data_IF_605483486830
#
_entry.id   IF_605483486830
#
_cell.length_a   1.000
_cell.length_b   1.000
_cell.length_c   1.000
_cell.angle_alpha   90.00
_cell.angle_beta   90.00
_cell.angle_gamma   90.00
#
_symmetry.space_group_name_H-M   'P 1'
#
loop_
_entity.id
_entity.type
_entity.pdbx_description
1 polymer ?
2 non-polymer ?
3 non-polymer ?
4 water ?
#
# COMPACT_ATOMS: atom_id res chain seq x y z
N UNK A 10 16.96 0.87 19.09
CA UNK A 10 17.86 2.03 19.33
C UNK A 10 17.09 3.34 19.20
N UNK A 11 17.33 4.25 20.13
CA UNK A 11 16.67 5.55 20.15
C UNK A 11 17.69 6.65 19.89
N UNK A 12 17.48 7.42 18.83
CA UNK A 12 18.38 8.51 18.48
C UNK A 12 18.19 9.66 19.47
N UNK A 13 19.31 10.25 19.96
CA UNK A 13 19.22 11.38 20.91
C UNK A 13 18.27 12.48 20.43
N UNK A 14 17.43 12.94 21.35
CA UNK A 14 16.43 13.95 21.08
C UNK A 14 17.02 15.29 20.66
N UNK A 15 16.63 15.79 19.47
CA UNK A 15 17.12 17.06 18.94
C UNK A 15 16.74 18.20 19.90
N UNK A 16 17.62 19.21 20.04
CA UNK A 16 17.38 20.35 20.92
C UNK A 16 16.06 21.10 20.73
N UNK A 17 15.57 21.17 19.48
CA UNK A 17 14.32 21.88 19.21
C UNK A 17 13.02 21.14 19.55
N UNK A 18 13.13 19.83 19.78
CA UNK A 18 11.94 19.04 20.09
C UNK A 18 11.65 19.00 21.58
N UNK A 19 10.43 19.39 22.00
CA UNK A 19 10.01 19.39 23.41
C UNK A 19 9.87 17.96 23.91
N UNK A 20 10.26 17.70 25.14
CA UNK A 20 10.16 16.36 25.72
C UNK A 20 8.73 15.83 25.83
N UNK A 21 7.76 16.73 26.04
CA UNK A 21 6.37 16.33 26.17
C UNK A 21 5.76 15.83 24.86
N UNK A 22 6.47 16.01 23.75
CA UNK A 22 5.97 15.56 22.45
C UNK A 22 6.63 14.25 22.03
N UNK A 23 7.46 13.68 22.91
CA UNK A 23 8.14 12.43 22.60
C UNK A 23 7.18 11.24 22.77
N UNK A 24 7.19 10.36 21.78
CA UNK A 24 6.37 9.15 21.79
C UNK A 24 7.13 8.19 20.88
N UNK A 25 7.93 7.33 21.48
CA UNK A 25 8.75 6.38 20.74
C UNK A 25 8.03 5.25 20.01
N UNK A 26 7.35 5.60 18.94
CA UNK A 26 6.65 4.64 18.12
C UNK A 26 7.63 4.09 17.07
N UNK A 27 7.65 2.77 16.89
CA UNK A 27 8.51 2.13 15.90
C UNK A 27 7.62 1.65 14.76
N UNK A 28 7.71 2.30 13.61
CA UNK A 28 6.87 1.94 12.47
C UNK A 28 7.15 0.56 11.87
N UNK A 29 8.31 0.00 12.17
CA UNK A 29 8.67 -1.33 11.66
C UNK A 29 8.48 -2.44 12.71
N UNK A 30 8.14 -2.07 13.94
CA UNK A 30 7.88 -3.05 15.00
C UNK A 30 7.16 -2.37 16.17
N UNK A 31 5.92 -1.92 15.93
CA UNK A 31 5.10 -1.24 16.95
C UNK A 31 4.84 -2.06 18.21
N UNK A 32 4.82 -1.36 19.35
CA UNK A 32 4.61 -1.94 20.67
C UNK A 32 3.44 -2.91 20.85
N UNK A 33 2.30 -2.63 20.26
CA UNK A 33 1.14 -3.52 20.42
C UNK A 33 0.74 -4.25 19.13
N UNK A 34 1.74 -4.68 18.38
CA UNK A 34 1.53 -5.39 17.12
C UNK A 34 0.61 -6.60 17.26
N UNK A 35 0.59 -7.21 18.44
CA UNK A 35 -0.22 -8.39 18.71
C UNK A 35 -1.73 -8.17 18.66
N UNK A 36 -2.14 -6.92 18.78
CA UNK A 36 -3.56 -6.58 18.75
C UNK A 36 -4.03 -6.37 17.31
N UNK A 37 -3.08 -6.39 16.38
CA UNK A 37 -3.35 -6.15 14.98
C UNK A 37 -2.56 -4.90 14.63
N UNK A 38 -2.11 -4.78 13.38
CA UNK A 38 -1.31 -3.64 12.98
C UNK A 38 -2.05 -2.30 13.00
N UNK A 39 -3.27 -2.24 12.44
CA UNK A 39 -4.05 -1.00 12.45
C UNK A 39 -4.29 -0.56 13.88
N UNK A 40 -4.51 -1.53 14.77
CA UNK A 40 -4.76 -1.27 16.19
C UNK A 40 -3.51 -0.69 16.86
N UNK A 41 -2.35 -1.25 16.51
CA UNK A 41 -1.08 -0.81 17.06
C UNK A 41 -0.81 0.66 16.70
N UNK A 42 -1.07 1.01 15.44
CA UNK A 42 -0.89 2.37 14.96
C UNK A 42 -1.93 3.31 15.59
N UNK A 43 -3.16 2.82 15.73
CA UNK A 43 -4.26 3.60 16.32
C UNK A 43 -3.99 4.07 17.76
N UNK A 44 -3.04 3.43 18.43
CA UNK A 44 -2.71 3.83 19.80
C UNK A 44 -2.19 5.27 19.77
N UNK A 45 -1.69 5.70 18.61
CA UNK A 45 -1.17 7.04 18.41
C UNK A 45 -2.25 8.11 18.43
N UNK A 46 -3.50 7.71 18.21
CA UNK A 46 -4.60 8.66 18.16
C UNK A 46 -5.38 8.87 19.46
N UNK A 47 -4.91 8.26 20.54
CA UNK A 47 -5.57 8.39 21.84
C UNK A 47 -5.47 9.81 22.40
N UNK A 48 -6.48 10.21 23.17
CA UNK A 48 -6.53 11.56 23.74
C UNK A 48 -5.30 12.00 24.53
N UNK A 49 -4.62 11.04 25.12
CA UNK A 49 -3.40 11.28 25.90
C UNK A 49 -2.23 11.64 24.99
N UNK A 50 -2.28 11.19 23.74
CA UNK A 50 -1.23 11.42 22.77
C UNK A 50 -1.46 12.69 21.94
N UNK A 51 -0.44 13.56 21.85
CA UNK A 51 -0.54 14.82 21.08
C UNK A 51 -0.87 14.57 19.61
N UNK A 52 -1.35 15.60 18.93
CA UNK A 52 -1.73 15.51 17.51
C UNK A 52 -0.51 15.32 16.62
N UNK A 53 0.65 15.68 17.16
CA UNK A 53 1.90 15.61 16.43
C UNK A 53 2.99 15.27 17.45
N UNK A 54 3.61 14.11 17.28
CA UNK A 54 4.65 13.66 18.20
C UNK A 54 5.98 13.39 17.49
N UNK A 55 7.04 13.24 18.28
CA UNK A 55 8.36 12.94 17.77
C UNK A 55 8.79 11.59 18.33
N UNK A 56 9.18 10.68 17.45
CA UNK A 56 9.67 9.39 17.90
C UNK A 56 11.17 9.40 17.67
N UNK A 57 11.90 8.84 18.62
CA UNK A 57 13.35 8.76 18.53
C UNK A 57 13.76 7.49 17.81
N UNK A 58 12.78 6.65 17.50
CA UNK A 58 13.03 5.40 16.77
C UNK A 58 13.42 5.71 15.34
N UNK A 59 14.10 4.75 14.70
CA UNK A 59 14.49 4.86 13.30
C UNK A 59 15.11 6.18 12.86
N UNK A 60 16.05 6.70 13.67
CA UNK A 60 16.73 7.94 13.34
C UNK A 60 16.06 9.18 13.90
N UNK A 61 14.81 9.05 14.32
CA UNK A 61 14.07 10.17 14.87
C UNK A 61 13.28 10.90 13.80
N UNK A 62 11.97 11.06 14.02
CA UNK A 62 11.11 11.74 13.06
C UNK A 62 9.75 12.09 13.65
N UNK A 63 9.05 13.02 13.01
CA UNK A 63 7.73 13.40 13.46
C UNK A 63 6.71 12.40 12.93
N UNK A 64 5.53 12.41 13.53
CA UNK A 64 4.42 11.56 13.11
C UNK A 64 3.14 12.37 13.35
N UNK A 65 2.42 12.72 12.29
CA UNK A 65 1.15 13.45 12.44
C UNK A 65 0.18 12.32 12.75
N UNK A 66 -0.54 12.42 13.87
CA UNK A 66 -1.45 11.35 14.27
C UNK A 66 -2.91 11.51 13.84
N UNK A 67 -3.32 12.74 13.57
CA UNK A 67 -4.70 13.00 13.19
C UNK A 67 -4.92 13.25 11.70
N UNK A 68 -6.02 12.70 11.19
CA UNK A 68 -6.37 12.86 9.79
C UNK A 68 -6.32 14.29 9.28
N UNK A 69 -6.73 15.26 10.10
CA UNK A 69 -6.73 16.67 9.70
C UNK A 69 -5.31 17.16 9.42
N UNK A 70 -4.37 16.79 10.30
CA UNK A 70 -2.98 17.19 10.13
C UNK A 70 -2.34 16.44 8.98
N UNK A 71 -2.67 15.16 8.86
CA UNK A 71 -2.14 14.31 7.80
C UNK A 71 -2.57 14.88 6.44
N UNK A 72 -3.84 15.25 6.32
CA UNK A 72 -4.38 15.80 5.07
C UNK A 72 -3.74 17.14 4.73
N UNK A 73 -3.62 17.98 5.75
CA UNK A 73 -3.04 19.31 5.60
C UNK A 73 -1.60 19.27 5.12
N UNK A 74 -0.79 18.39 5.72
CA UNK A 74 0.61 18.27 5.34
C UNK A 74 0.78 17.77 3.90
N UNK A 75 -0.05 16.81 3.49
CA UNK A 75 0.02 16.28 2.12
C UNK A 75 -0.40 17.31 1.08
N UNK A 76 -1.19 18.29 1.50
CA UNK A 76 -1.63 19.35 0.61
C UNK A 76 -0.55 20.42 0.45
N UNK A 77 0.24 20.61 1.49
CA UNK A 77 1.29 21.62 1.50
C UNK A 77 2.65 21.08 1.04
N UNK A 78 2.82 20.86 -0.25
CA UNK A 78 4.09 20.35 -0.76
C UNK A 78 5.26 21.34 -0.65
N UNK A 79 4.94 22.61 -0.48
CA UNK A 79 5.94 23.67 -0.34
C UNK A 79 6.74 23.52 0.95
N UNK A 80 6.07 23.10 2.02
CA UNK A 80 6.73 22.89 3.31
C UNK A 80 7.10 21.43 3.52
N UNK A 81 6.21 20.54 3.08
CA UNK A 81 6.40 19.10 3.21
C UNK A 81 6.69 18.49 1.84
N UNK A 82 7.97 18.36 1.56
CA UNK A 82 8.47 17.84 0.28
C UNK A 82 8.53 16.31 0.18
N UNK A 83 8.31 15.81 -1.04
CA UNK A 83 8.37 14.38 -1.33
C UNK A 83 9.78 13.92 -1.73
N UNK A 84 10.76 14.82 -1.66
CA UNK A 84 12.14 14.44 -1.97
C UNK A 84 12.62 13.77 -0.68
N UNK A 85 12.00 12.63 -0.40
CA UNK A 85 12.22 11.85 0.80
C UNK A 85 13.49 11.05 1.01
N UNK A 86 14.07 11.16 2.21
CA UNK A 86 15.28 10.41 2.56
C UNK A 86 14.60 9.14 3.08
N UNK A 87 15.32 8.06 3.33
CA UNK A 87 14.67 6.86 3.86
C UNK A 87 14.47 7.01 5.36
N UNK A 88 13.75 6.05 5.94
CA UNK A 88 13.50 5.99 7.38
C UNK A 88 13.72 4.52 7.71
N UNK A 89 14.85 4.18 8.36
CA UNK A 89 15.95 5.02 8.85
C UNK A 89 16.67 5.63 7.66
N UNK A 90 17.12 6.87 7.80
CA UNK A 90 17.80 7.53 6.70
C UNK A 90 19.17 6.91 6.46
N UNK A 91 19.56 6.86 5.20
CA UNK A 91 20.85 6.30 4.81
C UNK A 91 21.76 7.40 4.29
N UNK A 92 23.03 7.33 4.67
CA UNK A 92 24.04 8.31 4.28
C UNK A 92 24.23 8.37 2.77
N UNK A 93 24.08 9.57 2.22
CA UNK A 93 24.26 9.79 0.80
C UNK A 93 23.27 9.14 -0.14
N UNK A 94 22.18 8.59 0.40
CA UNK A 94 21.16 7.93 -0.42
C UNK A 94 19.76 8.34 -0.01
N UNK A 95 18.86 8.45 -0.99
CA UNK A 95 17.49 8.85 -0.74
C UNK A 95 16.58 8.34 -1.87
N UNK A 96 15.27 8.43 -1.68
CA UNK A 96 14.33 7.98 -2.68
C UNK A 96 14.47 8.83 -3.93
N UNK A 97 14.37 8.22 -5.09
CA UNK A 97 14.44 8.96 -6.35
C UNK A 97 13.43 8.39 -7.34
N UNK A 98 12.36 7.81 -6.81
CA UNK A 98 11.31 7.24 -7.63
C UNK A 98 10.59 8.37 -8.37
N UNK A 99 10.00 8.03 -9.51
CA UNK A 99 9.26 9.00 -10.30
C UNK A 99 7.85 8.43 -10.46
N UNK A 100 6.81 9.25 -10.25
CA UNK A 100 6.92 10.68 -9.88
C UNK A 100 6.83 10.90 -8.38
N UNK A 101 6.82 9.81 -7.62
CA UNK A 101 6.69 9.83 -6.18
C UNK A 101 7.72 10.59 -5.36
N UNK A 102 8.96 10.66 -5.83
CA UNK A 102 9.97 11.40 -5.10
C UNK A 102 10.14 12.83 -5.61
N UNK A 103 9.12 13.35 -6.27
CA UNK A 103 9.15 14.70 -6.80
C UNK A 103 8.00 15.55 -6.28
N UNK A 104 8.22 16.86 -6.27
CA UNK A 104 7.22 17.83 -5.83
C UNK A 104 6.72 18.53 -7.08
N UNK A 105 5.47 18.99 -7.05
CA UNK A 105 4.98 19.70 -8.23
C UNK A 105 5.80 20.98 -8.18
N UNK A 106 5.94 21.70 -9.31
CA UNK A 106 5.40 21.44 -10.64
C UNK A 106 6.05 20.30 -11.43
N UNK A 107 7.33 20.06 -11.16
CA UNK A 107 8.10 19.02 -11.86
C UNK A 107 7.43 17.65 -11.91
N UNK A 108 6.87 17.24 -10.78
CA UNK A 108 6.20 15.94 -10.68
C UNK A 108 5.06 15.72 -11.67
N UNK A 109 4.27 16.76 -11.93
CA UNK A 109 3.09 16.66 -12.77
C UNK A 109 3.18 16.02 -14.15
N UNK A 110 4.17 16.38 -14.94
CA UNK A 110 4.33 15.84 -16.28
C UNK A 110 4.46 14.31 -16.26
N UNK A 111 5.05 13.78 -15.18
CA UNK A 111 5.24 12.33 -15.05
C UNK A 111 4.01 11.52 -14.68
N UNK A 112 3.08 12.13 -13.95
CA UNK A 112 1.85 11.44 -13.56
C UNK A 112 1.01 11.00 -14.75
N UNK A 113 0.91 11.87 -15.76
CA UNK A 113 0.11 11.54 -16.94
C UNK A 113 0.57 10.26 -17.61
N UNK A 114 1.88 10.11 -17.80
CA UNK A 114 2.42 8.90 -18.44
C UNK A 114 2.19 7.67 -17.58
N UNK A 115 2.38 7.81 -16.27
CA UNK A 115 2.16 6.70 -15.33
C UNK A 115 0.69 6.30 -15.34
N UNK A 116 -0.18 7.32 -15.39
CA UNK A 116 -1.62 7.12 -15.40
C UNK A 116 -2.03 6.37 -16.67
N UNK A 117 -1.27 6.58 -17.73
CA UNK A 117 -1.54 5.93 -19.01
C UNK A 117 -1.25 4.43 -18.99
N UNK A 118 -0.40 3.96 -18.09
CA UNK A 118 -0.09 2.53 -18.04
C UNK A 118 -0.88 1.71 -17.00
N UNK A 119 -1.28 2.33 -15.90
CA UNK A 119 -2.06 1.61 -14.88
C UNK A 119 -3.45 2.22 -14.61
N UNK A 120 -3.84 3.20 -15.43
CA UNK A 120 -5.12 3.87 -15.27
C UNK A 120 -6.36 3.09 -15.66
N UNK A 121 -7.50 3.75 -15.53
CA UNK A 121 -8.82 3.18 -15.82
C UNK A 121 -8.98 2.43 -17.16
N UNK A 122 -8.61 3.06 -18.29
CA UNK A 122 -8.75 2.35 -19.57
C UNK A 122 -7.99 1.01 -19.57
N UNK A 123 -6.82 1.01 -18.93
CA UNK A 123 -5.99 -0.19 -18.83
C UNK A 123 -6.71 -1.22 -17.95
N UNK A 124 -7.29 -0.76 -16.84
CA UNK A 124 -8.00 -1.67 -15.95
C UNK A 124 -9.18 -2.31 -16.68
N UNK A 125 -9.88 -1.53 -17.49
CA UNK A 125 -11.02 -2.02 -18.27
C UNK A 125 -10.54 -3.14 -19.20
N UNK A 126 -9.42 -2.91 -19.87
CA UNK A 126 -8.87 -3.91 -20.77
C UNK A 126 -8.54 -5.21 -20.02
N UNK A 127 -7.96 -5.07 -18.83
CA UNK A 127 -7.57 -6.23 -18.03
C UNK A 127 -8.76 -6.98 -17.45
N UNK A 128 -9.88 -6.29 -17.28
CA UNK A 128 -11.12 -6.82 -16.71
C UNK A 128 -11.36 -8.33 -16.83
N UNK A 129 -11.35 -8.86 -18.06
CA UNK A 129 -11.60 -10.28 -18.24
C UNK A 129 -10.48 -11.21 -17.80
N UNK A 130 -9.23 -10.79 -17.96
CA UNK A 130 -8.10 -11.60 -17.53
C UNK A 130 -8.12 -11.63 -16.00
N UNK A 131 -8.51 -10.50 -15.39
CA UNK A 131 -8.59 -10.39 -13.93
C UNK A 131 -9.65 -11.36 -13.41
N UNK A 132 -10.82 -11.33 -14.03
CA UNK A 132 -11.94 -12.20 -13.67
C UNK A 132 -11.55 -13.66 -13.86
N UNK A 133 -10.90 -13.97 -14.98
CA UNK A 133 -10.47 -15.32 -15.28
C UNK A 133 -9.49 -15.89 -14.26
N UNK A 134 -8.46 -15.11 -13.92
CA UNK A 134 -7.48 -15.57 -12.96
C UNK A 134 -8.10 -15.80 -11.58
N UNK A 135 -8.90 -14.85 -11.10
CA UNK A 135 -9.54 -15.00 -9.79
C UNK A 135 -10.35 -16.30 -9.75
N UNK A 136 -11.17 -16.52 -10.77
CA UNK A 136 -11.98 -17.70 -10.84
C UNK A 136 -11.13 -18.97 -10.92
N UNK A 137 -10.10 -18.95 -11.77
CA UNK A 137 -9.21 -20.08 -11.94
C UNK A 137 -8.50 -20.47 -10.65
N UNK A 138 -7.97 -19.49 -9.93
CA UNK A 138 -7.28 -19.76 -8.67
C UNK A 138 -8.23 -20.27 -7.60
N UNK A 139 -9.41 -19.66 -7.52
CA UNK A 139 -10.40 -20.03 -6.51
C UNK A 139 -11.00 -21.43 -6.74
N UNK A 140 -11.22 -21.80 -8.00
CA UNK A 140 -11.77 -23.12 -8.33
C UNK A 140 -10.84 -24.26 -7.95
N UNK A 141 -9.53 -24.07 -8.13
CA UNK A 141 -8.57 -25.11 -7.80
C UNK A 141 -8.47 -25.29 -6.29
N UNK A 142 -8.68 -24.20 -5.56
CA UNK A 142 -8.62 -24.24 -4.10
C UNK A 142 -9.90 -24.81 -3.49
N UNK A 143 -11.03 -24.46 -4.10
CA UNK A 143 -12.35 -24.87 -3.61
C UNK A 143 -12.52 -26.31 -3.07
N UNK A 144 -12.11 -27.33 -3.85
CA UNK A 144 -12.22 -28.73 -3.42
C UNK A 144 -11.35 -29.11 -2.21
N UNK A 145 -10.27 -28.35 -2.01
CA UNK A 145 -9.34 -28.60 -0.91
C UNK A 145 -9.92 -28.43 0.49
N UNK A 146 -10.85 -27.50 0.64
CA UNK A 146 -11.42 -27.26 1.96
C UNK A 146 -10.41 -26.58 2.88
N UNK A 147 -9.33 -26.06 2.31
CA UNK A 147 -8.28 -25.38 3.07
C UNK A 147 -7.29 -24.69 2.15
N UNK A 148 -6.58 -23.69 2.69
CA UNK A 148 -5.58 -22.96 1.93
C UNK A 148 -4.79 -22.00 2.81
N UNK A 149 -3.65 -21.58 2.29
CA UNK A 149 -2.76 -20.62 2.93
C UNK A 149 -3.00 -19.41 2.03
N UNK A 150 -4.02 -18.62 2.38
CA UNK A 150 -4.45 -17.47 1.58
C UNK A 150 -3.37 -16.55 1.04
N UNK A 151 -2.43 -16.14 1.89
CA UNK A 151 -1.36 -15.24 1.47
C UNK A 151 -0.60 -15.76 0.24
N UNK A 152 -0.10 -16.98 0.32
CA UNK A 152 0.64 -17.56 -0.79
C UNK A 152 -0.20 -18.19 -1.91
N UNK A 153 -1.42 -18.63 -1.59
CA UNK A 153 -2.30 -19.28 -2.57
C UNK A 153 -3.18 -18.34 -3.41
N UNK A 154 -3.44 -17.14 -2.89
CA UNK A 154 -4.28 -16.20 -3.62
C UNK A 154 -3.80 -14.76 -3.53
N UNK A 155 -3.63 -14.28 -2.30
CA UNK A 155 -3.21 -12.91 -2.06
C UNK A 155 -2.01 -12.52 -2.91
N UNK A 156 -1.03 -13.40 -2.99
CA UNK A 156 0.16 -13.13 -3.78
C UNK A 156 0.01 -13.36 -5.29
N UNK A 157 -0.27 -14.60 -5.74
CA UNK A 157 -0.42 -14.86 -7.18
C UNK A 157 -1.46 -14.07 -7.97
N UNK A 158 -2.60 -13.76 -7.36
CA UNK A 158 -3.64 -13.02 -8.08
C UNK A 158 -3.16 -11.64 -8.58
N UNK A 159 -2.83 -10.71 -7.66
CA UNK A 159 -2.38 -9.38 -8.09
C UNK A 159 -1.03 -9.39 -8.81
N UNK A 160 -0.11 -10.21 -8.32
CA UNK A 160 1.20 -10.29 -8.92
C UNK A 160 1.17 -10.80 -10.37
N UNK A 161 0.43 -11.87 -10.62
CA UNK A 161 0.38 -12.37 -11.99
C UNK A 161 -0.31 -11.39 -12.93
N UNK A 162 -1.31 -10.67 -12.45
CA UNK A 162 -1.97 -9.68 -13.29
C UNK A 162 -0.97 -8.56 -13.61
N UNK A 163 -0.18 -8.17 -12.61
CA UNK A 163 0.79 -7.11 -12.84
C UNK A 163 1.90 -7.53 -13.79
N UNK A 164 2.41 -8.75 -13.63
CA UNK A 164 3.47 -9.24 -14.51
C UNK A 164 2.92 -9.28 -15.94
N UNK A 165 1.65 -9.69 -16.07
CA UNK A 165 1.01 -9.75 -17.38
C UNK A 165 1.00 -8.33 -17.96
N UNK A 166 0.51 -7.39 -17.18
CA UNK A 166 0.44 -5.99 -17.58
C UNK A 166 1.81 -5.45 -17.97
N UNK A 167 2.83 -5.84 -17.22
CA UNK A 167 4.20 -5.38 -17.46
C UNK A 167 4.96 -6.19 -18.50
N UNK A 168 4.38 -7.31 -18.94
CA UNK A 168 5.04 -8.16 -19.92
C UNK A 168 6.30 -8.77 -19.31
N UNK A 169 6.23 -9.17 -18.04
CA UNK A 169 7.38 -9.76 -17.37
C UNK A 169 7.16 -11.24 -17.13
N UNK A 170 8.19 -12.07 -17.33
CA UNK A 170 8.08 -13.53 -17.13
C UNK A 170 7.71 -13.86 -15.69
N UNK A 171 6.71 -14.72 -15.49
CA UNK A 171 6.31 -15.10 -14.14
C UNK A 171 7.44 -15.75 -13.34
N UNK A 172 8.45 -16.27 -14.02
CA UNK A 172 9.59 -16.89 -13.34
C UNK A 172 10.37 -15.83 -12.56
N UNK A 173 10.21 -14.56 -12.93
CA UNK A 173 10.90 -13.45 -12.27
C UNK A 173 10.22 -13.02 -10.98
N UNK A 174 9.06 -13.59 -10.68
CA UNK A 174 8.32 -13.24 -9.48
C UNK A 174 9.06 -13.40 -8.14
N UNK A 175 9.64 -14.59 -7.86
CA UNK A 175 10.36 -14.75 -6.58
C UNK A 175 11.40 -13.65 -6.32
N UNK A 176 12.14 -13.29 -7.37
CA UNK A 176 13.17 -12.28 -7.29
C UNK A 176 12.58 -10.88 -7.03
N UNK A 177 11.64 -10.47 -7.86
CA UNK A 177 10.99 -9.17 -7.74
C UNK A 177 10.19 -9.01 -6.43
N UNK A 178 9.54 -10.10 -6.02
CA UNK A 178 8.74 -10.13 -4.81
C UNK A 178 9.66 -9.94 -3.60
N UNK A 179 10.85 -10.53 -3.65
CA UNK A 179 11.80 -10.37 -2.57
C UNK A 179 12.26 -8.91 -2.48
N UNK A 180 12.52 -8.31 -3.64
CA UNK A 180 12.98 -6.93 -3.68
C UNK A 180 11.93 -5.92 -3.24
N UNK A 181 10.68 -6.10 -3.67
CA UNK A 181 9.63 -5.18 -3.27
C UNK A 181 9.36 -5.32 -1.77
N UNK A 182 9.57 -6.52 -1.23
CA UNK A 182 9.40 -6.75 0.20
C UNK A 182 10.42 -5.92 0.95
N UNK A 183 11.64 -5.86 0.41
CA UNK A 183 12.70 -5.10 1.05
C UNK A 183 12.46 -3.59 1.02
N UNK A 184 11.58 -3.14 0.12
CA UNK A 184 11.26 -1.72 0.03
C UNK A 184 10.10 -1.33 0.95
N UNK A 185 9.44 -2.31 1.58
CA UNK A 185 8.29 -2.03 2.44
C UNK A 185 8.40 -2.57 3.87
N UNK A 186 8.79 -3.83 4.00
CA UNK A 186 8.95 -4.49 5.30
C UNK A 186 10.31 -5.20 5.22
N UNK A 187 11.41 -4.43 5.19
CA UNK A 187 12.76 -5.00 5.09
C UNK A 187 13.17 -5.91 6.24
N UNK A 188 13.78 -7.05 5.90
CA UNK A 188 14.25 -7.97 6.92
C UNK A 188 15.69 -7.65 7.35
N UNK A 189 16.30 -6.66 6.70
CA UNK A 189 17.65 -6.27 7.05
C UNK A 189 18.78 -6.87 6.21
N UNK A 190 18.47 -7.68 5.20
CA UNK A 190 19.50 -8.28 4.35
C UNK A 190 19.95 -7.30 3.27
N UNK A 191 19.20 -6.22 3.11
CA UNK A 191 19.51 -5.18 2.13
C UNK A 191 19.10 -3.83 2.68
N UNK A 192 19.78 -2.78 2.21
CA UNK A 192 19.44 -1.42 2.61
C UNK A 192 18.37 -1.00 1.59
N UNK A 193 17.67 0.10 1.82
CA UNK A 193 16.67 0.57 0.86
C UNK A 193 17.39 0.95 -0.43
N UNK A 194 18.61 1.47 -0.32
CA UNK A 194 19.39 1.88 -1.50
C UNK A 194 19.79 0.68 -2.36
N UNK A 195 20.11 -0.44 -1.72
CA UNK A 195 20.49 -1.64 -2.46
C UNK A 195 19.26 -2.31 -3.07
N UNK A 196 18.17 -2.37 -2.32
CA UNK A 196 16.94 -2.98 -2.83
C UNK A 196 16.46 -2.21 -4.06
N UNK A 197 16.44 -0.89 -3.94
CA UNK A 197 16.01 -0.03 -5.03
C UNK A 197 16.90 -0.16 -6.27
N UNK A 198 18.21 -0.17 -6.05
CA UNK A 198 19.14 -0.30 -7.16
C UNK A 198 18.97 -1.64 -7.89
N UNK A 199 18.64 -2.69 -7.16
CA UNK A 199 18.44 -4.02 -7.76
C UNK A 199 17.21 -4.02 -8.63
N UNK A 200 16.20 -3.27 -8.21
CA UNK A 200 14.96 -3.15 -8.95
C UNK A 200 15.29 -2.41 -10.26
N UNK A 201 16.07 -1.34 -10.15
CA UNK A 201 16.49 -0.55 -11.31
C UNK A 201 17.33 -1.41 -12.25
N UNK A 202 18.27 -2.15 -11.69
CA UNK A 202 19.17 -3.02 -12.46
C UNK A 202 18.38 -4.02 -13.29
N UNK A 203 17.30 -4.53 -12.70
CA UNK A 203 16.45 -5.49 -13.39
C UNK A 203 15.76 -4.82 -14.59
N UNK A 204 15.27 -3.61 -14.38
CA UNK A 204 14.54 -2.86 -15.40
C UNK A 204 15.35 -2.30 -16.58
N UNK A 205 16.56 -1.82 -16.33
CA UNK A 205 17.40 -1.23 -17.37
C UNK A 205 17.39 -1.93 -18.74
N UNK A 206 17.84 -3.20 -18.81
CA UNK A 206 17.85 -3.88 -20.11
C UNK A 206 16.45 -4.10 -20.72
N UNK A 207 15.44 -4.20 -19.87
CA UNK A 207 14.07 -4.40 -20.35
C UNK A 207 13.55 -3.13 -21.02
N UNK A 208 13.85 -1.98 -20.43
CA UNK A 208 13.43 -0.70 -21.00
C UNK A 208 14.11 -0.48 -22.37
N UNK A 209 15.40 -0.82 -22.47
CA UNK A 209 16.15 -0.67 -23.71
C UNK A 209 15.55 -1.54 -24.81
N UNK A 210 15.22 -2.79 -24.47
CA UNK A 210 14.65 -3.72 -25.43
C UNK A 210 13.33 -3.21 -26.01
N UNK A 211 12.43 -2.78 -25.13
CA UNK A 211 11.13 -2.29 -25.54
C UNK A 211 11.15 -0.91 -26.18
N UNK A 212 12.23 -0.17 -25.94
CA UNK A 212 12.38 1.16 -26.53
C UNK A 212 12.66 0.97 -28.03
N UNK A 213 13.29 -0.15 -28.36
CA UNK A 213 13.66 -0.48 -29.73
C UNK A 213 12.62 -1.35 -30.42
N UNK A 214 12.00 -2.25 -29.67
CA UNK A 214 10.95 -3.12 -30.20
C UNK A 214 9.75 -2.96 -29.24
N UNK A 215 9.03 -1.85 -29.37
CA UNK A 215 7.88 -1.57 -28.51
C UNK A 215 6.73 -2.58 -28.61
N UNK A 216 6.06 -2.76 -27.47
CA UNK A 216 4.90 -3.64 -27.38
C UNK A 216 3.82 -2.76 -26.78
N UNK A 217 2.74 -3.35 -26.31
CA UNK A 217 1.67 -2.57 -25.70
C UNK A 217 1.69 -2.64 -24.17
N UNK A 218 2.62 -3.45 -23.64
CA UNK A 218 2.78 -3.65 -22.21
C UNK A 218 3.19 -2.34 -21.52
N UNK A 219 3.01 -2.30 -20.20
CA UNK A 219 3.34 -1.12 -19.39
C UNK A 219 4.78 -0.62 -19.53
N UNK A 220 5.75 -1.52 -19.59
CA UNK A 220 7.16 -1.13 -19.71
C UNK A 220 7.43 -0.42 -21.06
N UNK A 221 6.84 -0.94 -22.14
CA UNK A 221 7.00 -0.35 -23.46
C UNK A 221 6.42 1.05 -23.50
N UNK A 222 5.22 1.19 -22.92
CA UNK A 222 4.53 2.48 -22.91
C UNK A 222 5.33 3.54 -22.17
N UNK A 223 5.94 3.18 -21.05
CA UNK A 223 6.76 4.13 -20.29
C UNK A 223 8.03 4.45 -21.08
N UNK A 224 8.76 3.40 -21.48
CA UNK A 224 10.00 3.53 -22.23
C UNK A 224 9.86 4.39 -23.48
N UNK A 225 8.73 4.27 -24.17
CA UNK A 225 8.49 5.04 -25.40
C UNK A 225 7.55 6.21 -25.13
N UNK A 226 7.36 6.55 -23.87
CA UNK A 226 6.47 7.63 -23.52
C UNK A 226 7.02 9.03 -23.63
N UNK A 227 6.13 10.00 -23.53
CA UNK A 227 6.48 11.41 -23.58
C UNK A 227 5.90 12.09 -22.36
N UNK A 228 6.67 13.02 -21.80
CA UNK A 228 6.23 13.79 -20.65
C UNK A 228 6.14 15.25 -21.12
N UNK A 229 4.91 15.72 -21.21
CA UNK A 229 4.60 17.08 -21.66
C UNK A 229 5.19 17.38 -23.02
N UNK A 230 4.95 16.46 -23.96
CA UNK A 230 5.43 16.62 -25.32
C UNK A 230 6.91 16.36 -25.56
N UNK A 231 7.60 15.92 -24.52
CA UNK A 231 9.04 15.65 -24.62
C UNK A 231 9.28 14.16 -24.32
N UNK A 232 10.23 13.53 -25.03
CA UNK A 232 10.48 12.10 -24.76
C UNK A 232 11.12 11.84 -23.41
N UNK A 233 10.56 10.89 -22.66
CA UNK A 233 11.10 10.53 -21.36
C UNK A 233 12.47 9.89 -21.64
N UNK A 234 13.44 10.10 -20.75
CA UNK A 234 14.76 9.51 -20.94
C UNK A 234 14.82 8.12 -20.31
N UNK A 235 15.82 7.34 -20.69
CA UNK A 235 16.01 6.00 -20.15
C UNK A 235 16.02 5.95 -18.62
N UNK A 236 16.70 6.92 -18.01
CA UNK A 236 16.81 7.01 -16.56
C UNK A 236 15.49 7.36 -15.89
N UNK A 237 14.73 8.28 -16.49
CA UNK A 237 13.44 8.66 -15.92
C UNK A 237 12.48 7.48 -16.01
N UNK A 238 12.57 6.75 -17.12
CA UNK A 238 11.73 5.58 -17.35
C UNK A 238 12.06 4.49 -16.32
N UNK A 239 13.34 4.35 -16.01
CA UNK A 239 13.83 3.36 -15.06
C UNK A 239 13.27 3.68 -13.67
N UNK A 240 13.36 4.95 -13.29
CA UNK A 240 12.87 5.41 -12.00
C UNK A 240 11.36 5.31 -11.85
N UNK A 241 10.62 5.49 -12.95
CA UNK A 241 9.16 5.37 -12.92
C UNK A 241 8.76 3.90 -12.81
N UNK A 242 9.35 3.07 -13.66
CA UNK A 242 9.04 1.64 -13.63
C UNK A 242 9.39 1.00 -12.28
N UNK A 243 10.48 1.48 -11.67
CA UNK A 243 10.88 0.95 -10.36
C UNK A 243 9.78 1.20 -9.34
N UNK A 244 9.20 2.40 -9.40
CA UNK A 244 8.12 2.76 -8.49
C UNK A 244 6.89 1.92 -8.80
N UNK A 245 6.57 1.76 -10.07
CA UNK A 245 5.40 0.97 -10.49
C UNK A 245 5.47 -0.47 -10.01
N UNK A 246 6.67 -1.06 -10.04
CA UNK A 246 6.85 -2.45 -9.60
C UNK A 246 6.54 -2.58 -8.12
N UNK A 247 6.97 -1.61 -7.32
CA UNK A 247 6.70 -1.65 -5.88
C UNK A 247 5.20 -1.59 -5.65
N UNK A 248 4.54 -0.61 -6.26
CA UNK A 248 3.10 -0.47 -6.10
C UNK A 248 2.32 -1.66 -6.63
N UNK A 249 2.64 -2.06 -7.86
CA UNK A 249 1.93 -3.15 -8.48
C UNK A 249 2.13 -4.54 -7.92
N UNK A 250 3.29 -4.80 -7.35
CA UNK A 250 3.55 -6.14 -6.80
C UNK A 250 3.31 -6.30 -5.31
N UNK A 251 3.32 -5.21 -4.56
CA UNK A 251 3.18 -5.32 -3.12
C UNK A 251 1.88 -4.88 -2.44
N UNK A 252 1.44 -3.66 -2.73
CA UNK A 252 0.27 -3.11 -2.06
C UNK A 252 -1.04 -3.90 -2.00
N UNK A 253 -1.61 -4.29 -3.14
CA UNK A 253 -2.86 -5.06 -3.14
C UNK A 253 -2.71 -6.42 -2.44
N UNK A 254 -1.55 -7.06 -2.62
CA UNK A 254 -1.28 -8.37 -2.01
C UNK A 254 -1.58 -8.37 -0.53
N UNK A 255 -0.98 -7.43 0.18
CA UNK A 255 -1.16 -7.33 1.61
C UNK A 255 -2.58 -6.95 2.02
N UNK A 256 -3.19 -6.03 1.29
CA UNK A 256 -4.54 -5.60 1.60
C UNK A 256 -5.56 -6.74 1.53
N UNK A 257 -5.43 -7.60 0.53
CA UNK A 257 -6.34 -8.73 0.36
C UNK A 257 -6.37 -9.65 1.58
N UNK A 258 -5.21 -9.87 2.19
CA UNK A 258 -5.14 -10.70 3.37
C UNK A 258 -5.86 -10.10 4.58
N UNK A 259 -5.79 -8.78 4.72
CA UNK A 259 -6.48 -8.10 5.82
C UNK A 259 -8.00 -8.30 5.62
N UNK A 260 -8.45 -8.09 4.38
CA UNK A 260 -9.86 -8.22 4.06
C UNK A 260 -10.37 -9.65 4.23
N UNK A 261 -9.61 -10.63 3.77
CA UNK A 261 -10.05 -12.02 3.88
C UNK A 261 -9.99 -12.50 5.33
N UNK A 262 -9.03 -11.98 6.10
CA UNK A 262 -8.92 -12.37 7.50
C UNK A 262 -10.15 -11.88 8.24
N UNK A 263 -10.55 -10.65 7.95
CA UNK A 263 -11.72 -10.06 8.58
C UNK A 263 -12.97 -10.86 8.22
N UNK A 264 -13.16 -11.13 6.93
CA UNK A 264 -14.33 -11.89 6.47
C UNK A 264 -14.40 -13.27 7.09
N UNK A 265 -13.25 -13.93 7.19
CA UNK A 265 -13.18 -15.27 7.79
C UNK A 265 -13.60 -15.24 9.25
N UNK A 266 -13.49 -14.06 9.87
CA UNK A 266 -13.85 -13.90 11.27
C UNK A 266 -15.26 -13.37 11.48
N UNK A 267 -15.91 -12.93 10.41
CA UNK A 267 -17.25 -12.40 10.55
C UNK A 267 -18.26 -12.98 9.58
N UNK A 268 -18.88 -14.09 9.99
CA UNK A 268 -19.88 -14.79 9.17
C UNK A 268 -21.02 -13.83 8.79
N UNK A 269 -21.33 -12.89 9.67
CA UNK A 269 -22.38 -11.93 9.46
C UNK A 269 -22.05 -11.00 8.28
N UNK A 270 -20.78 -10.61 8.16
CA UNK A 270 -20.38 -9.74 7.05
C UNK A 270 -20.32 -10.53 5.74
N UNK A 271 -20.00 -11.82 5.82
CA UNK A 271 -19.95 -12.67 4.62
C UNK A 271 -21.37 -12.81 4.06
N UNK A 272 -22.30 -13.18 4.94
CA UNK A 272 -23.69 -13.37 4.55
C UNK A 272 -24.28 -12.09 3.96
N UNK A 273 -23.91 -10.94 4.52
CA UNK A 273 -24.41 -9.67 4.02
C UNK A 273 -24.05 -9.48 2.56
N UNK A 274 -22.79 -9.73 2.22
CA UNK A 274 -22.32 -9.59 0.85
C UNK A 274 -22.88 -10.67 -0.06
N UNK A 275 -23.14 -11.85 0.52
CA UNK A 275 -23.72 -12.97 -0.21
C UNK A 275 -25.15 -12.62 -0.65
N UNK A 276 -25.92 -12.09 0.29
CA UNK A 276 -27.31 -11.72 0.01
C UNK A 276 -27.41 -10.44 -0.80
N UNK A 277 -26.56 -9.46 -0.50
CA UNK A 277 -26.61 -8.19 -1.22
C UNK A 277 -25.31 -7.88 -1.97
N UNK A 278 -25.05 -8.61 -3.08
CA UNK A 278 -23.84 -8.42 -3.89
C UNK A 278 -23.64 -6.98 -4.38
N UNK A 279 -24.72 -6.21 -4.48
CA UNK A 279 -24.62 -4.84 -4.95
C UNK A 279 -23.89 -3.95 -3.94
N UNK A 280 -23.71 -4.47 -2.73
CA UNK A 280 -23.01 -3.74 -1.69
C UNK A 280 -21.50 -3.96 -1.73
N UNK A 281 -21.05 -4.86 -2.59
CA UNK A 281 -19.61 -5.15 -2.69
C UNK A 281 -18.72 -3.94 -2.98
N UNK A 282 -19.10 -3.06 -3.92
CA UNK A 282 -18.24 -1.90 -4.16
C UNK A 282 -18.12 -1.06 -2.89
N UNK A 283 -19.23 -0.95 -2.16
CA UNK A 283 -19.26 -0.19 -0.90
C UNK A 283 -18.41 -0.88 0.16
N UNK A 284 -18.51 -2.21 0.23
CA UNK A 284 -17.75 -3.00 1.19
C UNK A 284 -16.25 -2.85 0.93
N UNK A 285 -15.87 -2.77 -0.35
CA UNK A 285 -14.47 -2.59 -0.75
C UNK A 285 -13.91 -1.30 -0.17
N UNK A 286 -14.68 -0.21 -0.34
CA UNK A 286 -14.29 1.11 0.15
C UNK A 286 -14.17 1.11 1.67
N UNK A 287 -15.14 0.49 2.34
CA UNK A 287 -15.16 0.41 3.79
C UNK A 287 -13.96 -0.38 4.32
N UNK A 288 -13.65 -1.48 3.63
CA UNK A 288 -12.53 -2.33 4.01
C UNK A 288 -11.22 -1.59 3.74
N UNK A 289 -11.21 -0.74 2.72
CA UNK A 289 -10.02 0.04 2.41
C UNK A 289 -9.75 1.02 3.54
N UNK A 290 -10.80 1.50 4.18
CA UNK A 290 -10.67 2.43 5.28
C UNK A 290 -10.17 1.67 6.52
N UNK A 291 -10.92 0.66 6.92
CA UNK A 291 -10.60 -0.13 8.10
C UNK A 291 -9.25 -0.86 8.04
N UNK A 292 -8.87 -1.33 6.86
CA UNK A 292 -7.61 -2.04 6.75
C UNK A 292 -6.59 -1.31 5.89
N UNK A 293 -6.62 0.03 5.98
CA UNK A 293 -5.69 0.90 5.29
C UNK A 293 -4.32 0.40 5.74
N UNK A 294 -3.31 0.47 4.87
CA UNK A 294 -2.01 -0.11 5.20
C UNK A 294 -0.73 0.61 4.83
N UNK A 295 -0.83 1.78 4.20
CA UNK A 295 0.37 2.50 3.79
C UNK A 295 0.69 3.64 4.74
N UNK A 296 1.99 3.89 4.90
CA UNK A 296 2.46 4.95 5.75
C UNK A 296 3.84 5.42 5.29
N UNK A 297 3.87 6.51 4.55
CA UNK A 297 5.16 7.07 4.14
C UNK A 297 5.17 8.53 4.62
N UNK A 298 6.14 9.34 4.20
CA UNK A 298 6.17 10.69 4.70
C UNK A 298 6.73 11.74 3.78
N UNK A 299 7.14 12.85 4.37
CA UNK A 299 7.70 13.98 3.64
C UNK A 299 8.88 14.52 4.45
N UNK A 300 9.55 15.52 3.90
CA UNK A 300 10.67 16.15 4.59
C UNK A 300 10.43 17.66 4.57
N UNK A 301 10.74 18.34 5.68
CA UNK A 301 10.54 19.78 5.77
C UNK A 301 11.55 20.59 4.99
N UNK A 302 11.06 21.49 4.16
CA UNK A 302 11.93 22.31 3.34
C UNK A 302 12.48 23.53 4.10
N UNK A 303 11.83 23.91 5.19
CA UNK A 303 12.28 25.05 5.98
C UNK A 303 11.76 24.97 7.42
N UNK A 304 12.24 25.88 8.27
CA UNK A 304 11.78 25.93 9.66
C UNK A 304 10.33 26.35 9.52
N UNK A 305 9.43 25.65 10.20
CA UNK A 305 8.01 25.94 10.07
C UNK A 305 7.22 25.45 11.27
N UNK A 306 6.38 26.33 11.80
CA UNK A 306 5.53 26.00 12.93
C UNK A 306 4.24 25.43 12.37
N UNK A 307 3.92 24.21 12.76
CA UNK A 307 2.73 23.52 12.28
C UNK A 307 1.92 23.11 13.51
N UNK A 308 0.73 23.68 13.64
CA UNK A 308 -0.16 23.39 14.76
C UNK A 308 0.52 23.54 16.10
N UNK A 309 1.18 24.68 16.30
CA UNK A 309 1.86 24.95 17.54
C UNK A 309 3.19 24.23 17.73
N UNK A 310 3.60 23.43 16.76
CA UNK A 310 4.87 22.69 16.85
C UNK A 310 5.91 23.24 15.89
N UNK A 311 7.09 23.57 16.42
CA UNK A 311 8.17 24.10 15.61
C UNK A 311 8.95 22.98 14.92
N UNK A 312 8.75 22.87 13.62
CA UNK A 312 9.42 21.87 12.80
C UNK A 312 10.67 22.50 12.17
N UNK A 313 11.76 21.77 12.13
CA UNK A 313 13.02 22.27 11.59
C UNK A 313 13.28 21.80 10.16
N UNK A 314 13.97 22.64 9.39
CA UNK A 314 14.32 22.32 8.02
C UNK A 314 15.10 21.01 8.03
N UNK A 315 14.74 20.09 7.14
CA UNK A 315 15.41 18.81 7.08
C UNK A 315 14.79 17.76 7.99
N UNK A 316 13.85 18.16 8.83
CA UNK A 316 13.18 17.22 9.72
C UNK A 316 12.29 16.33 8.86
N UNK A 317 12.26 15.04 9.19
CA UNK A 317 11.41 14.10 8.46
C UNK A 317 10.08 13.98 9.22
N UNK A 318 8.99 13.83 8.49
CA UNK A 318 7.69 13.68 9.12
C UNK A 318 6.91 12.57 8.43
N UNK A 319 6.49 11.59 9.22
CA UNK A 319 5.71 10.46 8.73
C UNK A 319 4.25 10.90 8.80
N UNK A 320 3.54 10.75 7.70
CA UNK A 320 2.14 11.12 7.62
C UNK A 320 1.45 9.81 7.24
N UNK A 321 1.10 8.99 8.25
CA UNK A 321 0.47 7.70 7.99
C UNK A 321 -0.89 7.78 7.29
N UNK A 322 -0.91 7.41 6.01
CA UNK A 322 -2.14 7.39 5.23
C UNK A 322 -3.19 6.50 5.89
N UNK A 323 -2.72 5.43 6.53
CA UNK A 323 -3.61 4.49 7.20
C UNK A 323 -4.42 5.11 8.36
N UNK A 324 -3.82 6.08 9.04
CA UNK A 324 -4.45 6.71 10.19
C UNK A 324 -5.66 7.63 9.98
N UNK A 325 -5.71 8.36 8.87
CA UNK A 325 -6.83 9.27 8.63
C UNK A 325 -8.22 8.67 8.86
N UNK A 326 -8.52 7.56 8.19
CA UNK A 326 -9.83 6.93 8.31
C UNK A 326 -10.10 6.21 9.62
N UNK A 327 -9.06 5.97 10.41
CA UNK A 327 -9.24 5.30 11.71
C UNK A 327 -9.49 6.35 12.80
N UNK A 328 -9.29 7.61 12.43
CA UNK A 328 -9.48 8.74 13.34
C UNK A 328 -10.97 8.89 13.65
N UNK A 329 -11.32 8.80 14.92
CA UNK A 329 -12.72 8.92 15.33
C UNK A 329 -13.33 10.29 15.01
N UNK A 330 -12.47 11.27 14.72
CA UNK A 330 -12.90 12.61 14.35
C UNK A 330 -13.34 12.62 12.87
N UNK A 331 -13.00 11.55 12.15
CA UNK A 331 -13.38 11.42 10.73
C UNK A 331 -14.50 10.41 10.57
N UNK A 332 -14.49 9.36 11.38
CA UNK A 332 -15.52 8.31 11.31
C UNK A 332 -15.88 7.80 12.70
N UNK A 333 -17.18 7.79 13.00
CA UNK A 333 -17.69 7.31 14.28
C UNK A 333 -17.46 5.80 14.29
N UNK A 334 -17.09 5.27 15.45
CA UNK A 334 -16.83 3.84 15.58
C UNK A 334 -15.91 3.36 14.44
N UNK A 335 -14.76 4.03 14.27
CA UNK A 335 -13.78 3.72 13.21
C UNK A 335 -13.22 2.31 13.12
N UNK A 336 -13.18 1.60 14.24
CA UNK A 336 -12.66 0.23 14.25
C UNK A 336 -13.75 -0.79 13.88
N UNK A 337 -14.97 -0.31 13.70
CA UNK A 337 -16.08 -1.19 13.34
C UNK A 337 -16.28 -1.16 11.83
N UNK A 338 -16.46 -2.33 11.23
CA UNK A 338 -16.69 -2.44 9.80
C UNK A 338 -18.19 -2.34 9.53
N UNK A 339 -18.59 -1.28 8.82
CA UNK A 339 -19.99 -1.05 8.49
C UNK A 339 -20.12 -0.79 7.01
N UNK A 340 -20.54 -1.81 6.26
CA UNK A 340 -20.71 -1.68 4.82
C UNK A 340 -21.69 -0.58 4.40
N UNK A 341 -22.63 -0.25 5.29
CA UNK A 341 -23.62 0.80 5.01
C UNK A 341 -23.18 2.16 5.54
N UNK A 342 -21.90 2.29 5.93
CA UNK A 342 -21.39 3.56 6.46
C UNK A 342 -21.68 4.67 5.45
N UNK A 343 -22.31 5.72 5.92
CA UNK A 343 -22.72 6.84 5.08
C UNK A 343 -21.60 7.59 4.35
N UNK A 344 -20.67 8.14 5.12
CA UNK A 344 -19.55 8.89 4.57
C UNK A 344 -18.25 8.22 4.98
N UNK A 345 -17.75 7.32 4.12
CA UNK A 345 -16.50 6.61 4.38
C UNK A 345 -15.32 7.54 4.10
N UNK A 346 -14.82 8.17 5.15
CA UNK A 346 -13.71 9.09 5.04
C UNK A 346 -12.39 8.36 5.26
N UNK A 347 -11.44 8.56 4.35
CA UNK A 347 -10.12 7.95 4.43
C UNK A 347 -9.13 8.56 3.44
N UNK A 348 -7.86 8.22 3.59
CA UNK A 348 -6.77 8.66 2.70
C UNK A 348 -5.91 7.44 2.36
N UNK A 349 -6.55 6.29 2.29
CA UNK A 349 -5.90 5.00 1.99
C UNK A 349 -5.04 5.02 0.73
N UNK A 350 -5.54 5.67 -0.32
CA UNK A 350 -4.83 5.79 -1.58
C UNK A 350 -4.04 7.09 -1.62
N UNK A 351 -3.83 7.71 -0.46
CA UNK A 351 -3.08 8.95 -0.42
C UNK A 351 -3.92 10.21 -0.32
N UNK A 352 -3.24 11.34 -0.45
CA UNK A 352 -3.89 12.65 -0.38
C UNK A 352 -2.94 13.66 -1.02
N UNK A 353 -3.50 14.61 -1.75
CA UNK A 353 -2.70 15.62 -2.41
C UNK A 353 -2.32 15.25 -3.83
N UNK A 354 -1.30 15.89 -4.35
CA UNK A 354 -0.82 15.68 -5.71
C UNK A 354 -0.31 14.28 -6.00
N UNK A 355 -0.12 13.47 -4.97
CA UNK A 355 0.39 12.10 -5.14
C UNK A 355 -0.64 10.98 -4.96
N UNK A 356 -1.92 11.27 -5.18
CA UNK A 356 -2.96 10.23 -5.07
C UNK A 356 -2.59 9.01 -5.91
N UNK A 357 -2.74 7.83 -5.32
CA UNK A 357 -2.41 6.56 -5.98
C UNK A 357 -3.01 6.41 -7.38
N UNK A 358 -2.14 6.27 -8.38
CA UNK A 358 -2.60 6.08 -9.76
C UNK A 358 -3.09 4.65 -10.04
N UNK A 359 -2.72 3.72 -9.17
CA UNK A 359 -3.13 2.34 -9.30
C UNK A 359 -4.39 2.03 -8.51
N UNK A 360 -5.08 3.08 -8.03
CA UNK A 360 -6.28 2.88 -7.22
C UNK A 360 -7.45 2.20 -7.95
N UNK A 361 -7.53 2.41 -9.26
CA UNK A 361 -8.60 1.80 -10.05
C UNK A 361 -8.34 0.30 -10.25
N UNK A 362 -7.07 -0.04 -10.46
CA UNK A 362 -6.67 -1.44 -10.62
C UNK A 362 -6.84 -2.14 -9.26
N UNK A 363 -6.50 -1.44 -8.19
CA UNK A 363 -6.63 -2.00 -6.85
C UNK A 363 -8.08 -2.34 -6.53
N UNK A 364 -8.96 -1.35 -6.65
CA UNK A 364 -10.37 -1.56 -6.38
C UNK A 364 -10.95 -2.68 -7.23
N UNK A 365 -10.60 -2.70 -8.52
CA UNK A 365 -11.10 -3.74 -9.41
C UNK A 365 -10.69 -5.13 -8.92
N UNK A 366 -9.44 -5.26 -8.48
CA UNK A 366 -8.94 -6.54 -7.99
C UNK A 366 -9.60 -6.98 -6.70
N UNK A 367 -9.87 -6.02 -5.81
CA UNK A 367 -10.53 -6.32 -4.54
C UNK A 367 -11.97 -6.75 -4.78
N UNK A 368 -12.70 -5.95 -5.55
CA UNK A 368 -14.11 -6.22 -5.88
C UNK A 368 -14.30 -7.58 -6.55
N UNK A 369 -13.44 -7.90 -7.53
CA UNK A 369 -13.50 -9.20 -8.20
C UNK A 369 -13.23 -10.31 -7.19
N UNK A 370 -12.22 -10.13 -6.34
CA UNK A 370 -11.90 -11.14 -5.33
C UNK A 370 -13.11 -11.44 -4.45
N UNK A 371 -13.72 -10.39 -3.92
CA UNK A 371 -14.89 -10.51 -3.04
C UNK A 371 -16.04 -11.24 -3.73
N UNK A 372 -16.38 -10.85 -4.95
CA UNK A 372 -17.47 -11.50 -5.68
C UNK A 372 -17.18 -12.96 -5.98
N UNK A 373 -16.03 -13.21 -6.61
CA UNK A 373 -15.66 -14.56 -6.99
C UNK A 373 -15.48 -15.49 -5.81
N UNK A 374 -14.91 -14.98 -4.72
CA UNK A 374 -14.69 -15.81 -3.55
C UNK A 374 -16.00 -16.15 -2.84
N UNK A 375 -16.79 -15.15 -2.47
CA UNK A 375 -18.04 -15.40 -1.76
C UNK A 375 -19.09 -16.16 -2.56
N UNK A 376 -18.92 -16.17 -3.86
CA UNK A 376 -19.82 -16.88 -4.75
C UNK A 376 -19.48 -18.39 -4.83
N UNK A 377 -18.22 -18.74 -4.59
CA UNK A 377 -17.78 -20.14 -4.65
C UNK A 377 -17.52 -20.74 -3.26
N UNK A 378 -16.91 -19.97 -2.37
CA UNK A 378 -16.62 -20.42 -1.02
C UNK A 378 -17.25 -19.38 -0.08
N UNK A 379 -18.57 -19.47 0.11
CA UNK A 379 -19.33 -18.56 0.96
C UNK A 379 -19.06 -18.65 2.45
N UNK A 380 -18.78 -19.85 2.92
CA UNK A 380 -18.54 -20.08 4.33
C UNK A 380 -17.13 -20.63 4.53
N UNK A 381 -16.31 -19.88 5.27
CA UNK A 381 -14.94 -20.27 5.55
C UNK A 381 -14.50 -19.66 6.86
N UNK A 382 -13.53 -20.27 7.51
CA UNK A 382 -13.03 -19.76 8.77
C UNK A 382 -11.51 -19.84 8.80
N UNK A 383 -10.93 -19.27 9.84
CA UNK A 383 -9.49 -19.29 10.04
C UNK A 383 -9.23 -20.65 10.68
N UNK A 384 -8.13 -21.28 10.30
CA UNK A 384 -7.78 -22.60 10.85
C UNK A 384 -7.80 -22.60 12.38
N UNK A 385 -8.50 -23.55 13.00
CA UNK A 385 -8.57 -23.62 14.46
C UNK A 385 -7.18 -23.62 15.12
N UNK A 386 -7.00 -22.75 16.11
CA UNK A 386 -5.73 -22.66 16.80
C UNK A 386 -4.68 -21.80 16.15
N UNK A 387 -4.97 -21.26 14.97
CA UNK A 387 -4.00 -20.42 14.26
C UNK A 387 -3.88 -19.03 14.87
N UNK A 388 -2.64 -18.56 14.98
CA UNK A 388 -2.37 -17.23 15.54
C UNK A 388 -1.94 -16.35 14.38
N UNK A 389 -2.84 -15.50 13.89
CA UNK A 389 -2.53 -14.61 12.78
C UNK A 389 -1.62 -13.47 13.24
N UNK A 390 -0.48 -13.34 12.56
CA UNK A 390 0.52 -12.31 12.83
C UNK A 390 0.56 -11.27 11.71
N UNK A 391 0.65 -10.01 12.10
CA UNK A 391 0.72 -8.88 11.17
C UNK A 391 2.14 -8.34 11.25
N UNK A 392 2.56 -7.64 10.21
CA UNK A 392 3.87 -7.02 10.15
C UNK A 392 3.67 -5.57 9.77
N UNK A 393 4.37 -4.68 10.44
CA UNK A 393 4.27 -3.24 10.21
C UNK A 393 5.47 -2.72 9.41
N UNK A 394 5.24 -1.69 8.61
CA UNK A 394 6.30 -1.10 7.82
C UNK A 394 5.71 0.03 6.99
N UNK A 395 6.34 0.34 5.86
CA UNK A 395 5.84 1.40 4.97
C UNK A 395 4.50 0.91 4.37
N UNK A 396 4.39 -0.40 4.21
CA UNK A 396 3.17 -1.04 3.74
C UNK A 396 3.07 -2.23 4.68
N UNK A 397 2.08 -2.22 5.57
CA UNK A 397 1.91 -3.31 6.52
C UNK A 397 1.28 -4.53 5.86
N UNK A 398 1.40 -5.69 6.49
CA UNK A 398 0.85 -6.90 5.91
C UNK A 398 0.50 -7.99 6.88
N UNK A 399 0.12 -9.14 6.31
CA UNK A 399 -0.24 -10.32 7.07
C UNK A 399 0.79 -11.39 6.75
N UNK A 400 1.34 -11.98 7.81
CA UNK A 400 2.35 -13.03 7.69
C UNK A 400 1.81 -14.28 7.01
N UNK A 401 0.68 -14.78 7.48
CA UNK A 401 0.07 -15.97 6.90
C UNK A 401 -1.40 -16.01 7.30
N UNK A 402 -2.22 -16.64 6.46
CA UNK A 402 -3.64 -16.71 6.73
C UNK A 402 -4.20 -18.08 6.35
N UNK A 403 -4.06 -19.07 7.25
CA UNK A 403 -4.56 -20.42 6.97
C UNK A 403 -6.09 -20.45 7.11
N UNK A 404 -6.78 -20.77 6.03
CA UNK A 404 -8.23 -20.84 6.04
C UNK A 404 -8.69 -22.28 5.84
N UNK A 405 -9.88 -22.57 6.35
CA UNK A 405 -10.48 -23.90 6.24
C UNK A 405 -11.97 -23.73 5.94
N UNK A 406 -12.56 -24.72 5.30
CA UNK A 406 -13.98 -24.71 4.96
C UNK A 406 -14.37 -26.12 4.54
N UNK A 407 -15.67 -26.41 4.58
CA UNK A 407 -16.20 -27.71 4.21
C UNK A 407 -16.58 -27.64 2.74
N UNK A 408 -15.91 -28.45 1.90
CA UNK A 408 -16.21 -28.47 0.46
C UNK A 408 -17.68 -28.62 0.11
N UNK A 409 -18.45 -29.33 0.94
CA UNK A 409 -19.87 -29.54 0.70
C UNK A 409 -20.69 -28.25 0.71
N UNK A 410 -20.16 -27.19 1.31
CA UNK A 410 -20.85 -25.92 1.38
C UNK A 410 -20.47 -24.99 0.23
N UNK A 411 -19.54 -25.42 -0.60
CA UNK A 411 -19.07 -24.59 -1.71
C UNK A 411 -19.90 -24.76 -2.99
N UNK A 412 -19.87 -23.72 -3.83
CA UNK A 412 -20.60 -23.71 -5.09
C UNK A 412 -19.57 -23.72 -6.22
N UNK A 413 -19.61 -24.74 -7.07
CA UNK A 413 -18.68 -24.84 -8.18
C UNK A 413 -19.22 -24.02 -9.35
N UNK A 414 -18.33 -23.25 -9.98
CA UNK A 414 -18.67 -22.44 -11.15
C UNK A 414 -17.46 -22.54 -12.09
X LIG B 1 1.03 6.22 -4.80
X LIG B 1 -1.59 3.48 -1.79
X LIG B 1 -1.97 0.05 -5.15
X LIG B 1 0.68 2.73 -8.12
X LIG B 1 0.40 5.74 -3.64
X LIG B 1 0.25 6.48 -2.40
X LIG B 1 -0.46 5.71 -1.56
X LIG B 1 -0.80 4.50 -2.27
X LIG B 1 -0.79 6.00 -0.12
X LIG B 1 0.80 7.87 -2.13
X LIG B 1 2.23 7.87 -1.61
X LIG B 1 2.77 9.26 -1.32
X LIG B 1 1.98 10.23 -1.23
X LIG B 1 3.99 9.41 -1.21
X LIG B 1 -1.95 2.31 -2.46
X LIG B 1 -2.85 1.28 -1.95
X LIG B 1 -2.97 0.31 -2.89
X LIG B 1 -2.15 0.77 -3.98
X LIG B 1 -3.58 1.35 -0.61
X LIG B 1 -3.68 -0.91 -2.85
X LIG B 1 -4.74 -1.24 -2.12
X LIG B 1 -1.19 0.46 -6.21
X LIG B 1 -1.03 -0.34 -7.42
X LIG B 1 -0.23 0.39 -8.25
X LIG B 1 0.04 1.65 -7.56
X LIG B 1 -1.73 -1.69 -7.74
X LIG B 1 0.14 -0.06 -9.54
X LIG B 1 1.32 0.10 -10.13
X LIG B 1 0.92 3.93 -7.51
X LIG B 1 1.55 5.05 -8.17
X LIG B 1 1.62 6.06 -7.27
X LIG B 1 1.07 5.52 -6.03
X LIG B 1 2.06 5.05 -9.61
X LIG B 1 2.37 7.38 -7.43
X LIG B 1 1.61 8.72 -7.49
X LIG B 1 2.52 9.94 -7.46
X LIG B 1 2.15 10.99 -8.02
X LIG B 1 3.62 9.87 -6.85
X LIG B 1 -0.26 4.51 -3.56
X LIG B 1 -1.55 2.01 -3.74
X LIG B 1 -0.53 1.67 -6.30
X LIG B 1 0.59 4.22 -6.22
X LIG B 1 -0.42 3.10 -4.93
X LIG C 1 5.99 3.37 -2.04
X LIG C 1 7.50 4.65 -1.38
X LIG C 1 7.29 3.64 -0.43
X LIG C 1 7.55 2.42 -1.04
X LIG C 1 7.92 2.66 -2.37
X LIG C 1 7.89 4.04 -2.59
X LIG C 1 4.48 2.09 -2.70
X LIG C 1 4.69 3.10 -3.65
X LIG C 1 4.42 4.33 -3.03
X LIG C 1 4.05 4.08 -1.70
X LIG C 1 4.09 2.70 -1.50
X LIG C 1 7.41 6.15 -1.12
X LIG C 1 8.73 6.68 -0.55
X LIG C 1 8.71 8.13 -0.51
X LIG C 1 8.45 8.85 0.60
X LIG C 1 8.59 10.31 0.30
X LIG C 1 8.69 10.34 -1.26
X LIG C 1 8.92 8.90 -1.60
X LIG C 1 8.17 8.41 1.69
X LIG C 1 9.26 8.51 -2.72
X LIG D 1 -13.56 -20.70 -20.94
X LIG D 1 -12.59 -19.45 -19.58
X LIG D 1 -11.66 -19.96 -20.47
X LIG D 1 -12.02 -19.54 -21.76
X LIG D 1 -13.17 -18.76 -21.64
X LIG D 1 -13.53 -18.70 -20.30
X LIG D 1 -14.54 -21.94 -22.31
X LIG D 1 -15.47 -21.42 -21.42
X LIG D 1 -15.11 -21.86 -20.14
X LIG D 1 -13.96 -22.63 -20.25
X LIG D 1 -13.60 -22.68 -21.59
X LIG D 1 -12.74 -19.89 -18.13
X LIG D 1 -12.41 -18.71 -17.20
X LIG D 1 -12.58 -19.18 -15.81
X LIG D 1 -13.74 -19.07 -15.13
X LIG D 1 -13.62 -19.81 -13.84
X LIG D 1 -12.21 -20.43 -13.90
X LIG D 1 -11.60 -19.75 -15.10
X LIG D 1 -14.76 -18.48 -15.54
X LIG D 1 -10.39 -19.75 -15.37
#
# INVERSE_FOLDING_TARGET
TTETIQSNANLAPLPPHVPEHLVFDFDMYNPSNLSAGVQEAWAVLQESNVPDLVWTRCNGGHWIATRGQLIREAYEDYRHFSSECPFIPREAGEAYDFIPTSMDPPEQRQFRALANQVVGMPVVDKLENRIQELACSLIESLRPQGQCNFTEDYAEPFPIRIFMLLAGLPEEDIPHLKYLTDQMTRPDGSMTFAEAKEALYDYLIPIIEQRRQKPGTDAISIVANGQVNGRPITSDEAKRMCGLLLVGGLDTVVNFLSFSMEFLAKSPEHRQELIERPERIPAACEELLRRFSLVADGRILTSDYEFHGVQLKKGDQILLPQMLSGLDERENAAPMHVDFSRQKVSHTTFGHGSHLCLGQHLARREIIVTLKEWLTRIPDFSIAPGAQIQHKSGIVSGVQALPLVWDPATTKAV
HEM CHA CHB CHC CHD C1A C2A C3A C4A CMA CAA CBA CGA O1A O2A C1B C2B C3B C4B CMB CAB CBB C1C C2C C3C C4C CMC CAC CBC C1D C2D C3D C4D CMD CAD CBD CGD O1D O2D NA NB NC ND FE
FEM FE C1 C2 C3 C4 C5 C6 C7 C8 C9 C10 C11 C12 N13 C14 C15 C16 C17 O18 O19
FEM FE C1 C2 C3 C4 C5 C6 C7 C8 C9 C10 C11 C12 N13 C14 C15 C16 C17 O18 O19
#
